data_IF_298396501038
#
_entry.id   IF_298396501038
#
_cell.length_a   1.000
_cell.length_b   1.000
_cell.length_c   1.000
_cell.angle_alpha   90.00
_cell.angle_beta   90.00
_cell.angle_gamma   90.00
#
_symmetry.space_group_name_H-M   'P 1'
#
loop_
_entity.id
_entity.type
_entity.pdbx_description
1 polymer ?
#
# COMPACT_ATOMS: atom_id res chain seq x y z
N UNK A 1 41.91 9.54 -13.35
CA UNK A 1 40.99 9.44 -13.33
C UNK A 1 40.54 10.26 -12.07
N UNK A 2 40.50 9.84 -11.20
CA UNK A 2 39.88 10.63 -10.07
C UNK A 2 39.88 11.91 -10.07
N UNK A 3 40.98 12.73 -10.19
CA UNK A 3 41.50 14.28 -9.58
C UNK A 3 40.10 15.18 -10.81
N UNK A 4 40.47 14.01 -11.96
CA UNK A 4 39.69 15.26 -13.28
C UNK A 4 37.81 15.25 -12.50
N UNK A 5 37.38 14.17 -11.87
CA UNK A 5 35.93 14.00 -11.38
C UNK A 5 35.77 14.73 -10.31
N UNK A 6 36.70 14.93 -9.32
CA UNK A 6 37.15 15.83 -8.21
C UNK A 6 36.44 17.60 -8.61
N UNK A 7 37.11 17.72 -9.55
CA UNK A 7 37.39 18.96 -10.53
C UNK A 7 36.22 19.32 -11.23
N UNK A 8 35.83 18.39 -11.68
CA UNK A 8 34.28 18.73 -12.37
C UNK A 8 33.52 19.10 -11.20
N UNK A 9 33.44 18.02 -10.16
CA UNK A 9 32.01 18.04 -9.11
C UNK A 9 32.22 19.54 -8.45
N UNK A 10 33.48 20.24 -8.26
CA UNK A 10 33.53 21.54 -7.75
C UNK A 10 33.20 22.17 -8.62
N UNK A 11 33.46 22.20 -10.08
CA UNK A 11 32.91 23.51 -10.78
C UNK A 11 31.90 23.00 -11.08
N UNK A 12 30.65 21.99 -11.43
CA UNK A 12 29.39 21.62 -11.41
C UNK A 12 28.91 22.88 -9.75
N UNK A 13 29.35 22.15 -8.92
CA UNK A 13 28.38 23.25 -7.78
C UNK A 13 28.43 24.33 -7.41
N UNK A 14 30.15 24.99 -8.27
CA UNK A 14 30.10 26.54 -8.45
C UNK A 14 29.42 27.34 -9.38
N UNK A 15 29.11 26.15 -10.14
CA UNK A 15 27.96 27.11 -11.30
C UNK A 15 26.83 26.87 -11.07
N UNK A 16 25.65 25.83 -10.17
CA UNK A 16 24.80 25.43 -9.76
C UNK A 16 24.58 27.02 -8.56
N UNK A 17 25.57 27.19 -7.90
CA UNK A 17 25.50 28.27 -6.49
C UNK A 17 25.52 29.80 -7.53
N UNK A 18 26.62 29.78 -8.22
CA UNK A 18 26.26 31.27 -9.32
C UNK A 18 24.74 31.69 -9.86
N UNK A 19 23.95 30.37 -10.31
CA UNK A 19 22.93 30.68 -10.90
C UNK A 19 21.68 30.01 -9.72
N UNK A 20 21.80 30.39 -8.61
CA UNK A 20 20.94 29.85 -7.31
C UNK A 20 20.01 28.93 -7.40
N UNK A 21 20.69 27.88 -8.04
CA UNK A 21 20.23 26.30 -8.87
C UNK A 21 20.75 25.70 -7.76
N UNK A 22 19.20 24.56 -6.68
CA UNK A 22 19.85 23.86 -6.07
C UNK A 22 20.58 22.57 -5.85
N UNK A 23 21.78 22.38 -5.45
CA UNK A 23 22.84 21.63 -5.30
C UNK A 23 22.41 20.02 -5.67
N UNK A 24 21.20 19.57 -5.59
CA UNK A 24 20.48 18.37 -6.10
C UNK A 24 19.46 18.52 -7.34
N UNK A 25 19.30 19.83 -8.24
CA UNK A 25 18.80 19.84 -9.11
C UNK A 25 19.45 18.46 -10.53
N UNK A 26 20.43 18.40 -10.30
CA UNK A 26 20.74 17.30 -11.13
C UNK A 26 20.81 15.95 -10.42
N UNK A 27 20.10 15.66 -9.42
CA UNK A 27 20.45 14.56 -8.97
C UNK A 27 19.22 13.72 -9.49
N UNK A 28 19.28 12.46 -10.10
CA UNK A 28 17.81 11.79 -10.48
C UNK A 28 16.68 11.60 -9.22
N UNK A 29 15.31 11.97 -9.78
CA UNK A 29 14.38 11.72 -8.94
C UNK A 29 13.90 10.41 -8.84
N UNK A 30 13.89 9.64 -7.97
CA UNK A 30 13.36 8.63 -8.12
C UNK A 30 11.65 7.78 -7.45
N UNK A 31 11.33 7.52 -7.73
CA UNK A 31 9.72 6.92 -7.16
C UNK A 31 9.47 6.21 -6.25
N UNK A 32 10.46 5.33 -6.29
CA UNK A 32 10.75 4.43 -5.49
C UNK A 32 12.29 4.25 -4.95
N UNK A 33 12.26 4.55 -3.13
CA UNK A 33 13.45 4.99 -2.87
C UNK A 33 14.43 3.86 -2.21
N UNK A 34 13.71 3.02 -2.80
CA UNK A 34 14.33 1.43 -2.22
C UNK A 34 15.22 0.96 -3.42
N UNK A 35 14.53 0.88 -4.37
CA UNK A 35 15.03 0.41 -5.67
C UNK A 35 15.94 0.93 -7.20
N UNK A 36 15.56 2.16 -6.39
CA UNK A 36 15.60 3.18 -7.47
C UNK A 36 15.12 3.12 -8.94
N UNK A 37 13.97 2.71 -8.56
CA UNK A 37 13.07 2.52 -10.39
C UNK A 37 13.42 1.42 -10.84
N UNK A 38 14.83 0.62 -10.49
CA UNK A 38 15.39 -0.81 -10.93
C UNK A 38 14.16 -1.99 -10.56
N UNK A 39 13.06 -1.67 -9.99
CA UNK A 39 12.44 -2.85 -9.71
C UNK A 39 12.79 -3.82 -8.72
N UNK A 40 13.94 -3.79 -8.51
CA UNK A 40 15.10 -5.27 -8.33
C UNK A 40 15.77 -5.10 -6.60
N UNK A 41 15.97 -5.71 -5.79
CA UNK A 41 16.88 -5.46 -4.56
C UNK A 41 17.70 -6.52 -4.54
N UNK A 42 19.03 -6.20 -4.73
CA UNK A 42 20.04 -6.69 -4.19
C UNK A 42 20.22 -7.60 -2.81
N UNK A 43 19.92 -9.07 -2.29
CA UNK A 43 19.86 -9.68 -1.45
C UNK A 43 21.27 -10.42 -1.19
N UNK A 44 22.13 -10.22 -1.13
CA UNK A 44 23.60 -10.78 -0.99
C UNK A 44 24.24 -10.51 -2.14
N UNK A 45 25.16 -11.23 -2.06
CA UNK A 45 26.26 -11.31 -3.23
C UNK A 45 25.98 -11.63 -4.72
N UNK A 46 25.43 -12.70 -4.81
CA UNK A 46 24.65 -12.94 -6.05
C UNK A 46 22.55 -13.55 -6.43
N UNK A 47 21.87 -12.88 -5.16
CA UNK A 47 20.65 -12.82 -5.33
C UNK A 47 19.95 -11.52 -5.92
N UNK A 48 19.25 -11.50 -6.25
CA UNK A 48 18.47 -10.54 -6.65
C UNK A 48 16.87 -10.58 -6.16
N UNK A 49 16.35 -9.97 -5.71
CA UNK A 49 14.52 -10.35 -5.08
C UNK A 49 13.83 -9.14 -5.90
N UNK A 50 12.32 -8.99 -6.00
CA UNK A 50 11.71 -8.13 -6.40
C UNK A 50 11.43 -7.10 -5.70
N UNK A 51 11.63 -5.95 -5.74
CA UNK A 51 11.10 -4.76 -4.70
C UNK A 51 9.75 -4.69 -4.64
N UNK A 52 9.27 -4.15 -3.09
CA UNK A 52 8.16 -3.99 -3.56
C UNK A 52 6.82 -3.20 -3.93
N UNK A 53 7.64 -1.96 -4.52
CA UNK A 53 7.02 -1.41 -6.14
C UNK A 53 6.77 -2.15 -6.90
N UNK A 54 7.78 -3.05 -7.86
CA UNK A 54 7.42 -3.98 -9.02
C UNK A 54 6.32 -5.04 -8.33
N UNK A 55 6.68 -6.06 -7.46
CA UNK A 55 5.37 -6.61 -6.64
C UNK A 55 4.10 -5.86 -6.79
N UNK A 56 3.74 -4.22 -6.35
CA UNK A 56 2.80 -3.92 -6.42
C UNK A 56 2.02 -3.72 -7.64
N UNK A 57 3.11 -3.00 -8.73
CA UNK A 57 2.35 -2.81 -10.27
C UNK A 57 2.10 -4.14 -10.97
N UNK A 58 2.86 -5.07 -10.29
CA UNK A 58 2.57 -6.87 -11.10
C UNK A 58 1.17 -6.77 -10.65
N UNK A 59 0.55 -6.86 -9.27
CA UNK A 59 -0.29 -7.04 -8.62
C UNK A 59 -1.84 -6.01 -9.45
N UNK A 60 -1.30 -4.91 -9.47
CA UNK A 60 -2.21 -3.95 -10.02
C UNK A 60 -2.51 -4.23 -11.60
N UNK A 61 -1.78 -4.64 -12.01
CA UNK A 61 -1.79 -5.16 -13.32
C UNK A 61 -2.59 -6.61 -13.60
N UNK A 62 -2.25 -7.60 -12.49
CA UNK A 62 -2.83 -8.47 -12.31
C UNK A 62 -4.45 -8.93 -12.26
N UNK A 63 -4.56 -8.33 -11.14
CA UNK A 63 -5.57 -8.18 -10.12
C UNK A 63 -6.27 -7.32 -9.39
N UNK A 64 -6.01 -5.79 -9.24
CA UNK A 64 -6.11 -4.66 -9.23
C UNK A 64 -6.91 -3.89 -9.83
N UNK A 65 -6.70 -4.05 -11.30
CA UNK A 65 -7.17 -3.30 -12.37
C UNK A 65 -8.83 -2.57 -12.13
N UNK A 66 -9.65 -3.08 -11.34
CA UNK A 66 -10.98 -1.87 -11.05
C UNK A 66 -10.96 -1.28 -9.68
N UNK A 67 -10.05 -1.17 -8.75
CA UNK A 67 -10.26 -1.03 -7.40
C UNK A 67 -9.40 -0.07 -6.51
N UNK A 68 -8.24 -0.16 -6.90
CA UNK A 68 -6.95 0.70 -6.70
C UNK A 68 -7.16 1.82 -7.59
N UNK A 69 -7.71 2.08 -8.09
CA UNK A 69 -7.70 3.40 -8.81
C UNK A 69 -8.49 4.16 -8.23
N UNK A 70 -8.90 3.85 -6.85
CA UNK A 70 -9.34 5.17 -6.02
C UNK A 70 -8.44 5.48 -4.74
N UNK A 71 -7.44 4.25 -4.16
CA UNK A 71 -6.60 4.24 -3.20
C UNK A 71 -5.80 5.99 -2.73
N UNK A 72 -5.69 6.79 -3.83
CA UNK A 72 -4.93 8.34 -4.01
C UNK A 72 -5.75 9.09 -3.28
N UNK A 73 -7.38 8.60 -3.38
CA UNK A 73 -8.60 9.83 -2.99
C UNK A 73 -8.92 9.37 -1.23
N UNK A 74 -9.20 7.63 -1.32
CA UNK A 74 -9.88 7.04 0.14
C UNK A 74 -8.38 6.75 0.55
N UNK A 75 -7.99 7.47 1.59
CA UNK A 75 -6.70 7.86 2.67
C UNK A 75 -7.20 8.16 4.46
N UNK A 76 -6.72 7.98 5.09
CA UNK A 76 -7.40 8.21 6.81
C UNK A 76 -7.31 9.67 6.60
N UNK A 77 -6.49 11.05 6.57
CA UNK A 77 -6.61 12.32 5.73
C UNK A 77 -7.46 12.65 5.12
N UNK A 78 -8.26 12.45 4.15
CA UNK A 78 -9.52 12.37 3.40
C UNK A 78 -10.72 11.84 4.02
N UNK A 79 -10.62 10.90 5.22
CA UNK A 79 -11.78 10.40 5.92
C UNK A 79 -12.58 11.32 6.57
N UNK A 80 -13.86 11.72 6.43
CA UNK A 80 -14.61 12.53 7.13
C UNK A 80 -15.18 12.07 8.09
N UNK A 81 -15.50 12.10 9.09
CA UNK A 81 -16.01 11.16 10.40
C UNK A 81 -17.33 12.00 10.73
N UNK A 82 -17.32 13.44 10.00
CA UNK A 82 -18.24 14.58 10.84
C UNK A 82 -19.64 14.12 9.56
N UNK A 83 -19.67 13.27 8.63
CA UNK A 83 -21.03 12.56 7.65
C UNK A 83 -21.32 11.95 9.21
N UNK A 84 -20.95 11.27 9.91
CA UNK A 84 -21.77 10.18 11.18
C UNK A 84 -22.32 10.91 11.90
N UNK A 85 -24.36 10.57 12.50
CA UNK A 85 -24.45 11.44 13.82
C UNK A 85 -23.60 11.07 14.73
N UNK A 86 -23.84 12.27 15.73
CA UNK A 86 -23.22 12.64 16.92
C UNK A 86 -24.27 12.62 17.98
N UNK A 87 -25.49 11.98 17.08
CA UNK A 87 -26.31 11.66 18.09
C UNK A 87 -26.45 9.95 18.50
N UNK A 88 -26.58 10.26 20.42
CA UNK A 88 -26.71 8.41 20.70
C UNK A 88 -28.49 8.03 20.51
N UNK A 89 -28.09 7.11 19.94
CA UNK A 89 -29.85 6.58 19.49
C UNK A 89 -29.43 5.26 19.74
N UNK A 90 -29.63 4.84 21.28
CA UNK A 90 -29.08 3.57 21.91
C UNK A 90 -30.43 2.61 21.16
N UNK A 91 -31.94 2.92 21.43
CA UNK A 91 -32.79 1.84 20.70
C UNK A 91 -32.93 1.63 19.86
N UNK A 92 -31.91 2.41 18.28
CA UNK A 92 -31.78 1.88 17.03
C UNK A 92 -30.52 1.15 16.97
N UNK A 93 -29.14 1.52 17.75
CA UNK A 93 -27.90 0.74 17.05
C UNK A 93 -27.86 -0.06 18.09
N UNK A 94 -28.56 -0.15 19.57
CA UNK A 94 -27.86 -1.11 20.85
C UNK A 94 -26.68 -0.81 21.40
N UNK A 95 -26.08 0.25 20.99
CA UNK A 95 -25.11 0.69 21.36
C UNK A 95 -25.12 2.14 22.20
N UNK A 96 -24.17 3.06 23.57
CA UNK A 96 -24.47 3.56 24.36
C UNK A 96 -23.56 4.82 23.94
N UNK A 97 -22.90 4.68 22.32
CA UNK A 97 -21.70 5.60 22.01
C UNK A 97 -22.58 6.52 20.36
N UNK A 98 -22.32 7.51 20.09
CA UNK A 98 -22.69 8.27 18.80
C UNK A 98 -22.06 7.18 17.66
N UNK A 99 -22.64 7.03 16.14
CA UNK A 99 -21.91 6.55 14.93
C UNK A 99 -20.70 7.34 14.92
N UNK A 100 -20.46 8.95 15.33
CA UNK A 100 -19.47 9.55 15.17
C UNK A 100 -18.41 8.93 15.89
N UNK A 101 -18.50 9.03 17.49
CA UNK A 101 -17.97 7.89 18.20
C UNK A 101 -17.01 6.64 17.93
N UNK A 102 -18.68 5.82 17.59
CA UNK A 102 -18.29 4.59 17.13
C UNK A 102 -17.06 4.23 15.78
N UNK A 103 -17.15 5.39 14.69
CA UNK A 103 -16.05 5.32 13.66
C UNK A 103 -14.86 5.83 13.99
N UNK A 104 -14.81 6.69 14.68
CA UNK A 104 -13.40 7.60 15.17
C UNK A 104 -12.76 6.10 15.65
N UNK A 105 -13.49 5.54 16.56
CA UNK A 105 -12.59 4.21 17.65
C UNK A 105 -12.24 3.25 16.70
N UNK A 106 -12.92 2.66 15.48
CA UNK A 106 -13.09 2.04 14.56
C UNK A 106 -11.50 2.44 13.50
N UNK A 107 -11.44 3.70 12.99
CA UNK A 107 -10.30 4.64 12.50
C UNK A 107 -9.00 3.91 13.46
N UNK A 108 -9.41 4.44 14.40
CA UNK A 108 -8.09 4.40 15.54
C UNK A 108 -7.48 3.17 14.97
N UNK A 109 -8.58 1.88 15.62
CA UNK A 109 -8.52 0.69 15.10
C UNK A 109 -7.35 0.30 13.80
N UNK A 110 -7.92 0.73 12.56
CA UNK A 110 -7.48 0.98 11.62
C UNK A 110 -5.91 0.95 12.07
N UNK A 111 -5.89 2.51 11.89
CA UNK A 111 -4.80 2.91 12.06
C UNK A 111 -3.42 1.91 13.46
N UNK A 112 -4.10 1.39 14.41
CA UNK A 112 -3.01 0.65 15.35
C UNK A 112 -2.57 -0.91 14.37
N UNK A 113 -4.17 -1.08 13.87
CA UNK A 113 -3.32 -2.30 12.59
C UNK A 113 -2.17 -1.88 11.55
N UNK A 114 -2.20 -1.33 11.02
CA UNK A 114 -1.34 -0.35 9.91
C UNK A 114 0.39 -0.07 10.86
N UNK A 115 0.08 0.44 11.97
CA UNK A 115 1.32 0.77 12.77
C UNK A 115 2.05 -1.16 13.64
N UNK A 116 0.92 -1.88 13.41
CA UNK A 116 1.64 -3.23 14.40
C UNK A 116 1.79 -4.46 13.32
N UNK A 117 1.34 -3.92 12.18
CA UNK A 117 1.50 -4.61 11.02
C UNK A 117 2.45 -6.27 10.86
N UNK A 118 3.46 -5.95 11.21
CA UNK A 118 4.77 -6.86 11.30
C UNK A 118 4.78 -7.44 12.43
N UNK A 119 4.01 -7.33 13.77
CA UNK A 119 3.84 -7.74 14.75
C UNK A 119 3.34 -9.26 14.55
N UNK A 120 3.43 -10.26 14.40
CA UNK A 120 2.96 -11.83 14.57
C UNK A 120 1.73 -11.78 15.34
N UNK A 121 1.38 -11.26 16.57
CA UNK A 121 0.27 -10.76 17.76
C UNK A 121 -0.58 -10.25 16.56
N UNK A 122 -0.66 -9.34 15.65
CA UNK A 122 -1.40 -8.58 15.00
C UNK A 122 -2.98 -9.65 14.32
N UNK A 123 -3.95 -9.40 14.92
CA UNK A 123 -5.02 -10.25 14.41
C UNK A 123 -5.60 -9.49 13.59
N UNK A 124 -5.90 -10.06 12.82
CA UNK A 124 -7.27 -9.94 11.52
C UNK A 124 -7.69 -9.29 11.43
N UNK A 125 -8.63 -8.03 10.83
CA UNK A 125 -9.98 -7.29 10.69
C UNK A 125 -10.80 -7.55 9.97
N UNK A 126 -11.87 -7.71 10.87
CA UNK A 126 -13.16 -7.93 9.75
C UNK A 126 -14.14 -6.77 9.88
N UNK A 127 -14.36 -6.04 9.09
CA UNK A 127 -15.59 -5.09 9.12
C UNK A 127 -16.89 -5.96 8.52
N UNK A 128 -17.82 -5.45 9.66
CA UNK A 128 -19.18 -6.07 9.77
C UNK A 128 -20.11 -4.72 9.66
N UNK A 129 -21.40 -4.84 8.78
CA UNK A 129 -22.39 -3.95 8.91
C UNK A 129 -22.93 -3.28 7.42
N UNK A 130 -24.25 -2.62 7.52
CA UNK A 130 -24.48 -1.98 6.53
C UNK A 130 -24.38 -1.80 5.17
N UNK A 131 -24.15 -1.87 4.35
CA UNK A 131 -24.19 -1.20 2.90
C UNK A 131 -23.79 0.10 3.01
N UNK A 132 -23.08 1.27 2.56
CA UNK A 132 -22.98 2.79 2.96
C UNK A 132 -22.11 3.09 3.93
N UNK A 133 -21.89 1.74 5.12
CA UNK A 133 -21.41 2.90 6.13
C UNK A 133 -19.33 2.89 5.87
N UNK A 134 -19.27 2.72 5.02
CA UNK A 134 -17.51 3.05 4.85
C UNK A 134 -16.93 1.52 4.87
N UNK A 135 -17.21 1.07 4.84
CA UNK A 135 -16.38 -0.39 5.37
C UNK A 135 -15.07 -0.50 4.19
N UNK A 136 -15.49 -0.43 2.72
CA UNK A 136 -14.74 -0.16 1.75
C UNK A 136 -13.80 0.72 1.97
N UNK A 137 -14.41 1.92 2.22
CA UNK A 137 -13.22 2.94 2.13
C UNK A 137 -12.03 2.64 3.38
N UNK A 138 -12.51 2.29 4.66
CA UNK A 138 -11.77 1.90 5.65
C UNK A 138 -10.70 0.72 5.17
N UNK A 139 -11.23 -0.40 4.20
CA UNK A 139 -10.24 -1.30 3.58
C UNK A 139 -8.77 -0.98 2.52
N UNK A 140 -9.30 0.32 1.81
CA UNK A 140 -8.33 0.93 1.05
C UNK A 140 -7.90 2.28 1.89
N UNK A 141 -8.04 2.68 2.84
CA UNK A 141 -6.89 3.49 3.88
C UNK A 141 -6.16 2.49 4.58
N UNK A 142 -6.04 1.34 4.57
CA UNK A 142 -5.14 0.40 5.33
C UNK A 142 -4.41 0.51 4.56
N UNK A 143 -4.69 -0.21 3.27
CA UNK A 143 -4.14 -0.53 2.25
C UNK A 143 -3.12 0.06 1.17
N UNK A 144 -3.75 1.94 1.06
CA UNK A 144 -2.74 2.75 1.30
C UNK A 144 -1.62 2.92 1.98
N UNK A 145 -1.81 2.91 3.03
CA UNK A 145 -0.89 3.34 3.89
C UNK A 145 0.32 1.85 4.15
N UNK A 146 -0.32 0.47 3.86
CA UNK A 146 0.31 -0.37 3.72
C UNK A 146 1.16 -0.15 2.46
N UNK A 147 0.75 0.24 1.17
CA UNK A 147 1.74 0.45 0.31
C UNK A 147 2.80 1.46 0.33
N UNK A 148 2.65 2.38 0.70
CA UNK A 148 3.45 3.12 1.11
C UNK A 148 4.43 2.84 2.06
N UNK A 149 3.94 2.01 3.30
CA UNK A 149 5.17 1.67 4.22
C UNK A 149 6.00 0.26 3.33
N UNK A 150 5.26 0.38 1.91
CA UNK A 150 6.35 -0.69 0.89
C UNK A 150 5.97 -2.63 1.50
N UNK A 151 4.69 -2.71 1.28
CA UNK A 151 4.01 -4.09 1.71
C UNK A 151 3.11 -3.82 -0.07
N UNK A 152 3.16 -5.30 0.10
CA UNK A 152 2.27 -5.65 -1.11
C UNK A 152 0.74 -5.74 -0.89
N UNK A 153 -0.43 -5.57 -1.37
CA UNK A 153 -1.78 -5.24 -1.33
C UNK A 153 -2.05 -5.91 -2.35
N UNK A 154 -2.91 -6.95 -1.90
CA UNK A 154 -3.64 -7.86 -3.21
C UNK A 154 -5.62 -7.65 -2.28
N UNK A 155 -6.04 -7.11 -3.24
CA UNK A 155 -7.71 -6.49 -3.07
C UNK A 155 -8.43 -7.61 -4.18
N UNK A 156 -8.89 -8.18 -3.87
CA UNK A 156 -10.22 -9.12 -4.31
C UNK A 156 -11.32 -9.25 -3.34
N UNK A 157 -12.37 -9.52 -4.70
CA UNK A 157 -13.70 -10.12 -4.41
C UNK A 157 -13.69 -11.55 -3.66
N UNK A 158 -14.88 -11.97 -2.98
CA UNK A 158 -14.98 -13.33 -2.55
C UNK A 158 -15.15 -13.97 -4.02
N UNK A 159 -15.74 -14.44 -4.65
CA UNK A 159 -16.26 -14.72 -6.20
C UNK A 159 -15.46 -14.75 -6.54
N UNK A 160 -13.96 -14.07 -6.71
CA UNK A 160 -12.90 -14.23 -7.70
C UNK A 160 -11.37 -14.97 -6.53
N UNK A 161 -11.74 -14.90 -5.74
CA UNK A 161 -10.89 -15.22 -4.49
C UNK A 161 -11.53 -16.95 -4.29
N UNK A 162 -12.32 -17.24 -4.47
CA UNK A 162 -12.88 -18.42 -4.58
C UNK A 162 -12.51 -19.16 -5.71
N UNK A 163 -12.84 -18.58 -7.34
CA UNK A 163 -12.53 -19.23 -8.23
C UNK A 163 -11.02 -19.36 -8.45
N UNK A 164 -10.27 -18.87 -7.80
CA UNK A 164 -8.54 -18.64 -8.19
C UNK A 164 -8.37 -19.97 -7.01
N UNK A 165 -8.95 -20.09 -5.53
CA UNK A 165 -8.58 -21.10 -4.86
C UNK A 165 -9.19 -22.55 -5.72
N UNK A 166 -10.57 -22.56 -6.06
CA UNK A 166 -10.58 -23.61 -6.74
C UNK A 166 -9.92 -24.06 -7.75
N UNK A 167 -9.98 -23.35 -8.96
CA UNK A 167 -8.88 -23.37 -10.16
C UNK A 167 -7.50 -24.24 -9.85
N UNK A 168 -6.77 -23.44 -8.50
CA UNK A 168 -5.82 -24.28 -8.19
C UNK A 168 -5.68 -25.39 -7.69
N UNK A 169 -7.10 -25.94 -6.90
CA UNK A 169 -7.06 -27.06 -5.97
C UNK A 169 -7.28 -28.42 -6.73
N UNK A 170 -8.15 -27.75 -7.99
CA UNK A 170 -8.80 -28.78 -8.96
C UNK A 170 -8.12 -28.93 -10.46
N UNK A 171 -7.48 -27.89 -11.10
CA UNK A 171 -7.00 -27.61 -12.40
C UNK A 171 -5.83 -28.14 -12.07
N UNK A 172 -5.20 -29.47 -12.25
CA UNK A 172 -3.96 -30.24 -12.24
C UNK A 172 -3.12 -29.74 -13.30
N UNK A 173 -3.59 -28.91 -14.08
CA UNK A 173 -2.93 -29.16 -15.34
C UNK A 173 -2.59 -27.29 -16.23
N UNK A 174 -1.86 -26.58 -15.44
CA UNK A 174 -0.92 -25.43 -15.74
C UNK A 174 -0.14 -24.91 -15.08
N UNK A 175 1.10 -25.14 -15.33
CA UNK A 175 2.10 -24.75 -14.92
C UNK A 175 1.86 -23.00 -15.58
N UNK A 176 1.66 -21.79 -14.95
CA UNK A 176 1.20 -20.43 -15.62
C UNK A 176 2.02 -20.02 -14.38
N UNK A 177 2.87 -18.47 -14.67
CA UNK A 177 3.64 -17.82 -13.95
C UNK A 177 2.83 -17.20 -12.60
N UNK A 178 1.54 -17.49 -12.92
CA UNK A 178 0.60 -17.18 -11.61
C UNK A 178 0.38 -17.98 -10.55
N UNK A 179 0.93 -19.06 -10.65
CA UNK A 179 0.99 -20.47 -9.99
C UNK A 179 2.47 -20.20 -8.83
N UNK A 180 3.49 -19.43 -9.71
CA UNK A 180 5.10 -19.26 -8.72
C UNK A 180 4.43 -17.53 -7.95
N UNK A 181 3.21 -16.69 -8.61
CA UNK A 181 3.40 -15.28 -8.05
C UNK A 181 2.62 -15.68 -6.80
N UNK A 182 1.47 -16.33 -6.45
CA UNK A 182 0.54 -16.59 -4.96
C UNK A 182 1.97 -17.61 -4.09
N UNK A 183 2.31 -18.27 -4.71
CA UNK A 183 3.03 -19.37 -3.66
C UNK A 183 4.21 -17.70 -2.85
N UNK A 184 4.88 -16.85 -3.10
CA UNK A 184 4.83 -15.78 -3.14
C UNK A 184 4.31 -14.88 -2.41
N UNK A 185 3.28 -14.53 -2.37
CA UNK A 185 2.51 -13.87 -1.65
C UNK A 185 1.86 -14.14 -0.77
N UNK A 186 1.34 -15.58 -0.69
CA UNK A 186 0.37 -16.57 0.15
C UNK A 186 1.46 -16.99 1.30
#
# INVERSE_FOLDING_TARGET
>A
LNSKVADLKIEKNRILKEHNIPSTYLEPFYECNICKDTGYIQTGTSASSLCSCLKQKLLDISYNKSNISNLSKENFATFNENIFSDKIETEKFGINISPRQNIITIKSKCIDFVKNFDNPDTHNLLFTGNTGLGKTFMSNCIANELIKNGKSVLYQTAPVLLETVIDKKFNKYKNSVQDDFYKNVL
#
